data_IF_713971857330
#
_entry.id   IF_713971857330
#
_cell.length_a   1.000
_cell.length_b   1.000
_cell.length_c   1.000
_cell.angle_alpha   90.00
_cell.angle_beta   90.00
_cell.angle_gamma   90.00
#
_symmetry.space_group_name_H-M   'P 1'
#
loop_
_entity.id
_entity.type
_entity.pdbx_description
1 polymer ?
#
# COMPACT_ATOMS: atom_id res chain seq x y z
N UNK A 1 1.03 13.10 2.41
CA UNK A 1 0.74 12.21 0.85
C UNK A 1 -0.46 12.09 0.55
N UNK A 2 -1.29 13.23 -0.01
CA UNK A 2 -2.77 13.06 -0.15
C UNK A 2 -3.50 12.28 -1.08
N UNK A 3 -4.87 12.50 -1.70
CA UNK A 3 -5.73 11.44 -2.07
C UNK A 3 -4.82 11.59 -3.72
N UNK A 4 -4.37 11.88 -3.81
CA UNK A 4 -3.64 12.11 -5.02
C UNK A 4 -2.32 11.83 -5.60
N UNK A 5 -1.79 11.10 -4.68
CA UNK A 5 -0.37 10.36 -4.46
C UNK A 5 -0.15 8.40 -4.73
N UNK A 6 -0.62 8.19 -6.04
CA UNK A 6 -0.52 7.01 -6.66
C UNK A 6 -0.25 5.80 -5.70
N UNK A 7 1.04 6.11 -5.27
CA UNK A 7 2.05 5.41 -4.71
C UNK A 7 1.48 4.93 -3.39
N UNK A 8 0.93 5.99 -2.36
CA UNK A 8 0.14 5.76 -1.40
C UNK A 8 -0.87 4.76 -1.09
N UNK A 9 -1.32 4.24 -0.05
CA UNK A 9 -2.47 3.40 -0.02
C UNK A 9 -3.57 4.48 0.22
N UNK A 10 -3.86 5.51 0.37
CA UNK A 10 -4.34 6.76 0.75
C UNK A 10 -4.96 6.76 -0.93
N UNK A 11 -4.14 7.14 -1.89
CA UNK A 11 -4.27 7.77 -3.34
C UNK A 11 -4.60 6.48 -3.91
N UNK A 12 -4.12 4.64 -3.67
CA UNK A 12 -4.60 3.94 -4.67
C UNK A 12 -6.21 3.81 -4.35
N UNK A 13 -6.51 4.03 -3.09
CA UNK A 13 -7.98 3.78 -2.43
C UNK A 13 -8.87 4.68 -3.38
N UNK A 14 -8.43 6.07 -3.68
CA UNK A 14 -9.22 7.43 -4.30
C UNK A 14 -8.84 6.71 -6.07
N UNK A 15 -7.95 6.48 -6.23
CA UNK A 15 -7.71 6.11 -7.90
C UNK A 15 -8.32 5.03 -8.33
N UNK A 16 -9.38 4.09 -7.03
CA UNK A 16 -9.44 2.54 -6.94
C UNK A 16 -8.83 1.67 -7.80
N UNK A 17 -7.43 1.83 -7.84
CA UNK A 17 -6.61 0.85 -8.52
C UNK A 17 -5.54 0.20 -7.67
N UNK A 18 -5.24 -1.32 -7.90
CA UNK A 18 -4.30 -2.35 -7.07
C UNK A 18 -2.80 -2.12 -6.90
N UNK A 19 -2.39 -2.34 -5.83
CA UNK A 19 -0.79 -1.92 -6.24
C UNK A 19 -0.07 -2.70 -4.51
N UNK A 20 1.21 -2.59 -4.89
CA UNK A 20 2.18 -3.08 -3.41
C UNK A 20 1.37 -2.52 -2.49
N UNK A 21 1.31 -0.89 -2.59
CA UNK A 21 0.63 -0.42 -1.21
C UNK A 21 -0.86 -0.97 -0.69
N UNK A 22 -1.66 -1.15 -1.96
CA UNK A 22 -3.02 -1.66 -1.90
C UNK A 22 -3.61 -3.17 -2.31
N UNK A 23 -3.28 -3.90 -1.80
CA UNK A 23 -3.17 -4.93 -2.66
C UNK A 23 -4.57 -6.00 -2.79
N UNK A 24 -4.99 -6.35 -4.47
CA UNK A 24 -6.38 -6.93 -4.56
C UNK A 24 -7.28 -7.97 -3.73
N UNK A 25 -6.41 -8.93 -3.25
CA UNK A 25 -6.66 -10.08 -2.14
C UNK A 25 -5.50 -9.54 -0.62
N UNK A 26 -6.07 -10.16 0.38
CA UNK A 26 -5.21 -10.27 1.69
C UNK A 26 -4.23 -11.50 1.42
N UNK A 27 -3.34 -11.33 0.92
CA UNK A 27 -1.90 -12.06 0.94
C UNK A 27 -1.73 -12.71 2.82
N UNK A 28 -1.65 -13.63 2.90
CA UNK A 28 -1.59 -13.99 4.17
C UNK A 28 0.03 -13.80 4.47
N UNK A 29 0.82 -12.68 4.09
CA UNK A 29 2.26 -12.73 3.94
C UNK A 29 2.59 -11.41 4.21
N UNK A 30 2.19 -10.15 4.81
CA UNK A 30 2.40 -9.08 4.92
C UNK A 30 2.03 -8.30 6.52
N UNK A 31 2.94 -9.58 7.74
CA UNK A 31 2.62 -8.97 8.80
C UNK A 31 4.60 -8.12 8.29
N UNK A 32 4.22 -7.09 8.98
CA UNK A 32 5.26 -6.01 8.30
C UNK A 32 6.65 -6.62 8.63
N UNK A 33 7.24 -5.93 7.00
CA UNK A 33 8.82 -5.89 7.43
C UNK A 33 8.74 -4.69 8.43
N UNK A 34 8.49 -4.58 9.35
CA UNK A 34 9.08 -3.93 10.48
C UNK A 34 10.50 -4.18 10.43
N UNK A 35 11.39 -3.51 10.61
CA UNK A 35 12.46 -3.56 10.71
C UNK A 35 13.65 -4.25 9.39
N UNK A 36 14.54 -3.28 8.94
CA UNK A 36 15.87 -3.23 9.51
C UNK A 36 16.60 -1.58 9.12
N UNK A 37 16.31 -0.78 10.10
CA UNK A 37 17.69 0.35 10.09
C UNK A 37 19.08 -0.33 9.49
N UNK A 38 19.25 0.67 9.32
CA UNK A 38 20.61 0.82 8.65
C UNK A 38 21.18 2.45 9.17
#
# INVERSE_FOLDING_TARGET
MGRGDVKTKRGKISNKSFGKARPARTKKAAAAKAEKKA
#
